data_IF_974159449684
#
_entry.id   IF_974159449684
#
_cell.length_a   1.000
_cell.length_b   1.000
_cell.length_c   1.000
_cell.angle_alpha   90.00
_cell.angle_beta   90.00
_cell.angle_gamma   90.00
#
_symmetry.space_group_name_H-M   'P 1'
#
loop_
_entity.id
_entity.type
_entity.pdbx_description
1 polymer ?
#
# COMPACT_ATOMS: atom_id res chain seq x y z
N UNK A 1 -6.22 -14.74 3.04
CA UNK A 1 -7.25 -15.42 1.66
C UNK A 1 -6.28 -17.44 1.91
N UNK A 2 -4.79 -17.03 2.09
CA UNK A 2 -4.08 -18.54 2.25
C UNK A 2 -4.38 -19.22 3.40
N UNK A 3 -4.55 -18.07 4.49
CA UNK A 3 -4.52 -18.15 6.10
C UNK A 3 -6.11 -18.93 5.96
N UNK A 4 -6.94 -18.62 5.54
CA UNK A 4 -8.46 -18.80 5.68
C UNK A 4 -8.73 -19.89 4.71
N UNK A 5 -8.04 -20.63 3.73
CA UNK A 5 -8.15 -21.96 3.43
C UNK A 5 -7.04 -22.66 3.81
N UNK A 6 -5.80 -22.67 3.94
CA UNK A 6 -5.09 -23.42 5.05
C UNK A 6 -5.36 -23.76 6.04
N UNK A 7 -5.85 -22.78 6.95
CA UNK A 7 -5.89 -23.22 8.29
C UNK A 7 -7.36 -24.27 8.70
N UNK A 8 -8.20 -24.77 8.33
CA UNK A 8 -9.30 -25.54 7.98
C UNK A 8 -8.27 -27.11 8.13
N UNK A 9 -7.75 -27.01 7.13
CA UNK A 9 -6.77 -28.27 6.87
C UNK A 9 -5.42 -28.79 8.20
N UNK A 10 -5.70 -27.60 9.39
CA UNK A 10 -5.28 -28.21 10.09
C UNK A 10 -5.71 -29.33 10.98
N UNK A 11 -6.80 -29.79 10.87
CA UNK A 11 -7.32 -31.07 11.36
C UNK A 11 -6.27 -32.51 10.88
N UNK A 12 -5.99 -32.63 9.67
CA UNK A 12 -5.19 -33.27 8.95
C UNK A 12 -3.58 -33.18 8.91
N UNK A 13 -3.18 -31.93 9.42
CA UNK A 13 -1.58 -31.89 9.09
C UNK A 13 -1.22 -30.49 10.40
N UNK A 14 -1.02 -31.35 11.37
CA UNK A 14 -0.54 -30.79 12.83
C UNK A 14 -0.01 -29.36 12.49
N UNK A 15 1.61 -29.56 11.35
CA UNK A 15 2.11 -28.39 11.61
C UNK A 15 1.32 -27.20 11.08
N UNK A 16 0.10 -27.31 10.66
CA UNK A 16 -0.44 -25.91 10.07
C UNK A 16 -0.93 -24.97 11.46
N UNK A 17 -0.91 -25.40 12.50
CA UNK A 17 -1.60 -25.16 13.48
C UNK A 17 -0.52 -23.75 14.12
N UNK A 18 0.66 -23.29 12.93
CA UNK A 18 1.89 -22.55 13.61
C UNK A 18 0.84 -21.28 12.64
N UNK A 19 0.21 -21.25 11.61
CA UNK A 19 -0.24 -20.79 11.22
C UNK A 19 -1.75 -19.71 11.85
N UNK A 20 -1.85 -20.40 13.12
CA UNK A 20 -3.05 -19.88 14.22
C UNK A 20 -2.32 -18.58 14.95
N UNK A 21 -1.03 -18.65 14.88
CA UNK A 21 -0.31 -17.33 15.93
C UNK A 21 -0.28 -16.09 15.02
N UNK A 22 -0.79 -15.20 15.70
CA UNK A 22 -0.51 -13.76 15.08
C UNK A 22 1.33 -13.74 14.96
N UNK A 23 2.13 -13.48 15.88
CA UNK A 23 3.04 -13.45 15.64
C UNK A 23 4.06 -14.30 14.58
N UNK A 24 3.61 -15.68 14.01
CA UNK A 24 4.19 -16.21 12.75
C UNK A 24 3.76 -15.90 11.70
N UNK A 25 2.31 -15.43 11.86
CA UNK A 25 1.80 -14.62 10.34
C UNK A 25 2.00 -13.67 10.19
N UNK A 26 2.86 -12.57 11.23
CA UNK A 26 3.02 -11.16 11.08
C UNK A 26 4.09 -10.95 10.65
N UNK A 27 5.45 -12.20 11.11
CA UNK A 27 6.66 -12.40 10.76
C UNK A 27 6.66 -12.74 9.17
N UNK A 28 5.77 -13.89 9.05
CA UNK A 28 5.83 -14.29 7.55
C UNK A 28 5.38 -13.35 6.16
N UNK A 29 4.40 -12.65 6.85
CA UNK A 29 3.87 -11.31 5.81
C UNK A 29 5.08 -10.45 5.85
N UNK A 30 5.77 -9.58 6.49
CA UNK A 30 6.73 -9.20 6.51
C UNK A 30 7.86 -9.55 5.78
N UNK A 31 8.31 -11.52 6.12
CA UNK A 31 9.39 -11.53 4.78
C UNK A 31 8.85 -11.66 3.85
N UNK A 32 7.39 -12.05 3.48
CA UNK A 32 6.91 -12.03 2.25
C UNK A 32 7.14 -10.79 1.52
N UNK A 33 6.56 -9.76 2.60
CA UNK A 33 6.89 -8.30 2.00
C UNK A 33 8.26 -7.94 1.56
N UNK A 34 9.29 -8.36 2.21
CA UNK A 34 10.63 -7.84 1.82
C UNK A 34 11.13 -8.63 0.29
N UNK A 35 10.86 -10.25 0.21
CA UNK A 35 10.84 -11.00 -0.83
C UNK A 35 10.43 -10.46 -1.84
N UNK A 36 9.33 -9.92 -2.08
CA UNK A 36 8.40 -9.19 -3.07
C UNK A 36 9.13 -8.06 -3.50
N UNK A 37 9.49 -7.13 -2.74
CA UNK A 37 10.50 -5.67 -2.54
C UNK A 37 11.72 -6.15 -3.16
N UNK A 38 12.39 -7.25 -3.06
CA UNK A 38 13.69 -6.99 -3.56
C UNK A 38 13.47 -8.34 -5.07
N UNK A 39 12.96 -9.05 -5.24
CA UNK A 39 12.68 -9.54 -5.93
C UNK A 39 11.98 -8.86 -7.57
N UNK A 40 11.24 -8.39 -7.20
CA UNK A 40 10.25 -7.54 -8.12
C UNK A 40 10.89 -6.08 -8.12
N UNK A 41 11.94 -5.47 -7.31
CA UNK A 41 12.18 -4.32 -7.61
C UNK A 41 13.32 -3.76 -8.53
N UNK A 42 14.10 -4.18 -8.54
CA UNK A 42 15.37 -4.65 -10.08
C UNK A 42 14.34 -4.30 -11.41
N UNK A 43 13.50 -5.65 -11.71
CA UNK A 43 12.41 -5.78 -12.81
C UNK A 43 11.33 -4.04 -12.89
N UNK A 44 10.90 -3.74 -11.63
CA UNK A 44 10.41 -2.65 -11.75
C UNK A 44 10.88 -1.62 -11.71
N UNK A 45 12.25 -1.21 -11.38
CA UNK A 45 12.72 0.31 -11.74
C UNK A 45 13.23 -0.36 -13.57
N UNK A 46 13.81 -0.97 -13.69
CA UNK A 46 13.29 -1.13 -15.03
C UNK A 46 12.93 -0.89 -16.16
N UNK A 47 11.55 -1.07 -15.76
CA UNK A 47 10.37 -0.65 -16.26
C UNK A 47 10.26 0.80 -16.17
N UNK A 48 10.43 1.27 -15.02
CA UNK A 48 10.07 2.93 -14.96
C UNK A 48 11.20 3.83 -15.87
N UNK A 49 12.38 3.05 -16.04
CA UNK A 49 13.68 4.05 -16.49
C UNK A 49 12.85 3.85 -18.04
N UNK A 50 12.57 2.69 -18.63
CA UNK A 50 12.62 2.18 -20.21
C UNK A 50 11.17 3.44 -20.20
N UNK A 51 10.17 3.59 -19.45
CA UNK A 51 8.77 4.61 -19.62
C UNK A 51 9.70 5.90 -19.55
N UNK A 52 10.71 6.15 -19.29
CA UNK A 52 11.49 7.71 -19.23
C UNK A 52 10.42 8.40 -18.36
N UNK A 53 10.43 7.26 -17.29
CA UNK A 53 9.50 8.15 -16.14
C UNK A 53 11.24 8.56 -15.43
N UNK A 54 11.49 9.82 -15.32
CA UNK A 54 12.48 10.78 -15.03
C UNK A 54 11.69 11.70 -14.75
N UNK A 55 12.18 12.50 -13.86
CA UNK A 55 11.93 14.18 -13.16
C UNK A 55 13.07 14.99 -14.74
N UNK A 56 11.90 15.14 -14.90
CA UNK A 56 12.32 16.58 -16.33
C UNK A 56 12.81 17.59 -15.61
N UNK A 57 14.16 17.54 -15.19
CA UNK A 57 14.74 18.74 -13.99
C UNK A 57 14.62 19.51 -15.08
N UNK A 58 14.42 20.98 -14.41
CA UNK A 58 14.46 22.29 -14.61
C UNK A 58 16.05 22.59 -15.06
N UNK A 59 16.16 23.15 -16.49
CA UNK A 59 17.86 23.71 -16.62
C UNK A 59 18.42 24.54 -15.78
N UNK A 60 17.84 25.33 -14.65
CA UNK A 60 18.11 26.54 -13.98
C UNK A 60 18.24 26.64 -12.41
N UNK A 61 18.94 24.95 -12.27
CA UNK A 61 19.39 24.45 -10.90
C UNK A 61 20.65 24.11 -10.59
N UNK A 62 21.43 24.74 -9.75
CA UNK A 62 22.54 23.80 -9.30
C UNK A 62 22.99 22.59 -9.72
N UNK A 63 24.62 22.16 -10.35
CA UNK A 63 25.03 21.22 -10.37
C UNK A 63 25.17 20.00 -9.82
N UNK A 64 24.92 20.23 -8.73
CA UNK A 64 24.14 19.01 -7.37
C UNK A 64 23.22 18.54 -7.44
N UNK A 65 22.16 19.19 -7.96
CA UNK A 65 20.61 19.06 -8.63
C UNK A 65 20.88 17.90 -9.74
N UNK A 66 21.40 18.17 -10.53
CA UNK A 66 21.68 16.68 -11.17
C UNK A 66 22.12 15.48 -11.68
N UNK A 67 22.76 15.64 -10.11
CA UNK A 67 22.89 13.87 -9.50
C UNK A 67 21.79 13.11 -9.28
N UNK A 68 20.61 13.84 -8.70
CA UNK A 68 19.17 12.94 -9.05
C UNK A 68 18.82 12.82 -9.94
N UNK A 69 19.00 13.05 -11.44
CA UNK A 69 18.68 12.81 -12.58
C UNK A 69 18.65 11.10 -12.50
N UNK A 70 17.35 10.58 -12.94
CA UNK A 70 17.22 9.40 -13.83
C UNK A 70 16.84 8.03 -12.18
N UNK A 71 16.61 9.35 -11.26
CA UNK A 71 16.12 8.06 -10.21
C UNK A 71 14.72 8.11 -10.23
N UNK A 72 13.89 6.71 -11.11
CA UNK A 72 12.40 6.44 -11.28
C UNK A 72 11.51 6.70 -9.99
N UNK A 73 10.36 7.68 -10.62
CA UNK A 73 9.20 8.26 -10.17
C UNK A 73 8.17 7.12 -9.93
N UNK A 74 7.27 6.78 -8.86
CA UNK A 74 6.35 5.63 -9.04
C UNK A 74 7.09 4.68 -8.16
N UNK A 75 7.69 4.47 -7.14
CA UNK A 75 8.27 3.14 -6.38
C UNK A 75 7.01 2.99 -5.37
N UNK A 76 5.99 4.07 -5.34
CA UNK A 76 4.75 3.70 -4.38
C UNK A 76 4.01 2.77 -4.81
N UNK A 77 4.19 2.52 -6.06
CA UNK A 77 3.12 1.18 -6.55
C UNK A 77 4.11 -0.48 -5.99
N UNK A 78 5.16 -0.41 -6.33
CA UNK A 78 5.87 -1.23 -5.73
C UNK A 78 5.89 -1.66 -4.30
N UNK A 79 6.16 -0.51 -3.22
CA UNK A 79 5.67 -0.64 -1.91
C UNK A 79 4.05 -0.87 -1.34
N UNK A 80 3.41 -0.49 -2.38
CA UNK A 80 1.58 -1.11 -2.09
C UNK A 80 1.42 -2.43 -2.31
N UNK A 81 2.06 -2.74 -3.52
CA UNK A 81 1.60 -4.24 -3.72
C UNK A 81 2.54 -5.49 -2.61
N UNK A 82 3.65 -4.58 -2.49
CA UNK A 82 4.71 -5.31 -1.32
C UNK A 82 4.15 -5.36 0.05
N UNK A 83 2.97 -4.89 -0.07
CA UNK A 83 2.11 -4.71 1.29
C UNK A 83 0.84 -5.54 1.26
N UNK A 84 0.14 -5.40 0.03
CA UNK A 84 -1.12 -5.81 -0.13
C UNK A 84 -0.83 -7.28 -0.39
N UNK A 85 -0.02 -7.40 -1.22
CA UNK A 85 -0.13 -9.03 -1.40
C UNK A 85 0.12 -10.02 0.14
N UNK A 86 0.86 -9.39 0.61
CA UNK A 86 1.39 -10.83 2.13
C UNK A 86 0.12 -10.11 2.98
N UNK A 87 -0.41 -9.24 3.09
CA UNK A 87 -1.72 -8.84 4.21
C UNK A 87 -2.80 -9.50 3.45
N UNK A 88 -3.03 -10.17 2.18
CA UNK A 88 -4.28 -10.62 2.20
C UNK A 88 -3.50 -12.13 1.99
N UNK A 89 -2.22 -12.87 1.54
CA UNK A 89 -2.05 -13.79 2.07
C UNK A 89 -2.12 -14.47 3.95
N UNK A 90 -1.74 -13.73 4.53
CA UNK A 90 -1.30 -14.02 5.79
C UNK A 90 -2.83 -13.26 7.05
N UNK A 91 -2.82 -12.20 6.56
CA UNK A 91 -3.91 -11.58 7.65
C UNK A 91 -5.25 -12.15 7.61
N UNK A 92 -6.14 -11.56 8.77
CA UNK A 92 -7.22 -12.12 8.84
C UNK A 92 -8.55 -10.67 7.97
N UNK A 93 -8.80 -11.47 6.58
CA UNK A 93 -9.83 -10.62 6.15
C UNK A 93 -10.93 -10.50 6.70
N UNK A 94 -11.45 -11.33 7.87
CA UNK A 94 -12.43 -11.28 8.69
C UNK A 94 -12.56 -10.09 9.75
N UNK A 95 -11.62 -9.65 10.14
CA UNK A 95 -11.08 -8.85 11.26
C UNK A 95 -11.49 -7.13 10.06
N UNK A 96 -12.28 -6.74 10.66
CA UNK A 96 -12.39 -5.15 10.57
C UNK A 96 -11.27 -4.28 10.05
N UNK A 97 -10.33 -4.22 10.76
CA UNK A 97 -9.40 -3.63 11.02
C UNK A 97 -8.53 -3.55 9.71
N UNK A 98 -8.42 -5.01 9.41
CA UNK A 98 -7.38 -5.31 8.42
C UNK A 98 -8.45 -5.10 7.25
N UNK A 99 -9.68 -4.81 7.06
CA UNK A 99 -10.24 -4.49 6.02
C UNK A 99 -10.21 -3.02 5.75
N UNK A 100 -10.36 -2.12 6.86
CA UNK A 100 -10.17 -0.39 7.17
C UNK A 100 -9.25 -0.28 5.89
N UNK A 101 -7.57 -0.91 6.99
CA UNK A 101 -6.17 -0.95 5.98
C UNK A 101 -6.57 -1.44 4.47
N UNK A 102 -7.04 -1.93 4.07
CA UNK A 102 -7.19 -2.70 3.02
C UNK A 102 -7.56 -1.56 2.31
N UNK A 103 -8.80 -1.10 2.32
CA UNK A 103 -9.53 -0.46 1.95
C UNK A 103 -8.73 1.40 2.05
N UNK A 104 -8.02 1.54 3.22
CA UNK A 104 -7.16 2.83 3.48
C UNK A 104 -5.96 2.89 2.49
N UNK A 105 -5.31 1.31 2.31
CA UNK A 105 -4.38 1.70 1.39
C UNK A 105 -4.58 1.58 0.06
N UNK A 106 -5.75 0.49 -0.64
CA UNK A 106 -6.37 1.00 -1.94
C UNK A 106 -6.63 2.07 -2.23
N UNK A 107 -7.33 2.71 -1.30
CA UNK A 107 -7.64 4.49 -1.87
C UNK A 107 -6.80 5.27 -1.73
N UNK A 108 -5.75 5.39 -1.13
CA UNK A 108 -4.50 6.45 -0.59
C UNK A 108 -3.26 5.52 -1.87
N UNK A 109 -3.37 4.77 -2.29
CA UNK A 109 -2.80 4.34 -3.50
C UNK A 109 -3.09 4.23 -5.01
N UNK A 110 -4.35 4.44 -5.09
CA UNK A 110 -5.04 4.95 -6.55
C UNK A 110 -4.55 6.21 -6.40
N UNK A 111 -5.20 7.34 -5.49
CA UNK A 111 -4.81 8.57 -5.38
C UNK A 111 -3.28 9.14 -5.49
N UNK A 112 -2.52 8.72 -5.47
CA UNK A 112 -1.40 8.72 -5.36
C UNK A 112 -0.61 8.53 -6.95
N UNK A 113 -1.01 6.93 -7.20
CA UNK A 113 -1.07 6.58 -8.48
C UNK A 113 -1.62 7.67 -9.87
N UNK A 114 -2.51 8.19 -9.52
CA UNK A 114 -3.76 9.22 -10.56
C UNK A 114 -2.25 10.54 -10.27
N UNK A 115 -1.99 11.15 -9.25
CA UNK A 115 -1.28 12.03 -8.84
C UNK A 115 0.18 11.91 -9.72
N UNK A 116 0.75 10.68 -9.72
CA UNK A 116 2.06 10.70 -10.58
C UNK A 116 1.86 10.63 -12.05
N UNK A 117 0.30 9.64 -12.11
CA UNK A 117 0.37 9.52 -13.64
C UNK A 117 -0.32 10.86 -13.97
N UNK A 118 -0.39 12.00 -13.53
CA UNK A 118 -1.02 13.13 -13.89
C UNK A 118 0.19 13.71 -14.57
N UNK A 119 1.30 13.81 -13.69
CA UNK A 119 2.86 14.59 -13.64
C UNK A 119 3.28 13.89 -14.70
N UNK A 120 3.43 12.69 -14.95
CA UNK A 120 4.14 11.81 -15.33
C UNK A 120 3.64 11.69 -17.03
N UNK A 121 2.55 11.02 -17.29
CA UNK A 121 2.21 10.54 -18.64
C UNK A 121 1.57 12.05 -19.00
N UNK A 122 0.90 12.95 -18.27
CA UNK A 122 0.19 13.87 -19.24
C UNK A 122 0.65 15.17 -18.63
N UNK A 123 2.20 15.29 -18.17
CA UNK A 123 3.26 16.36 -18.19
C UNK A 123 2.63 17.27 -17.42
N UNK A 124 1.84 17.61 -16.85
CA UNK A 124 1.11 18.14 -15.90
C UNK A 124 1.93 18.98 -14.64
N UNK A 125 2.69 19.69 -14.80
CA UNK A 125 3.69 20.39 -13.77
C UNK A 125 3.09 20.32 -12.35
N UNK A 126 1.98 20.22 -12.06
CA UNK A 126 1.27 20.75 -10.97
C UNK A 126 0.34 18.84 -10.40
N UNK A 127 0.52 17.99 -11.00
CA UNK A 127 -0.18 16.93 -10.53
C UNK A 127 -2.11 16.85 -10.79
N UNK A 128 -2.32 16.55 -9.66
CA UNK A 128 -3.85 16.47 -9.58
C UNK A 128 -3.63 17.53 -8.98
N UNK A 129 -4.72 18.18 -8.61
CA UNK A 129 -5.38 19.06 -8.35
C UNK A 129 -5.65 19.05 -6.18
N UNK A 130 -4.48 19.98 -6.22
CA UNK A 130 -4.60 20.00 -4.49
C UNK A 130 -5.64 19.71 -3.78
N UNK A 131 -6.80 20.37 -4.23
CA UNK A 131 -8.33 20.39 -3.42
C UNK A 131 -8.67 18.98 -3.94
N UNK A 132 -8.82 18.60 -5.28
CA UNK A 132 -9.21 16.92 -5.23
C UNK A 132 -8.43 15.98 -4.51
N UNK A 133 -7.44 16.24 -4.17
CA UNK A 133 -5.78 15.56 -3.62
C UNK A 133 -6.32 15.31 -2.08
N UNK A 134 -6.75 16.72 -1.61
CA UNK A 134 -7.27 16.59 -0.14
C UNK A 134 -8.83 15.90 -0.17
N UNK A 135 -9.90 16.37 -0.85
CA UNK A 135 -11.18 16.36 -0.85
C UNK A 135 -11.01 14.55 -0.64
N UNK A 136 -10.04 13.58 -2.17
CA UNK A 136 -10.29 11.99 -1.76
C UNK A 136 -9.76 12.10 -0.46
N UNK A 137 -8.32 12.48 0.49
CA UNK A 137 -8.16 12.17 1.62
C UNK A 137 -9.57 12.51 2.74
N UNK A 138 -9.73 13.40 2.63
CA UNK A 138 -10.77 14.21 3.78
C UNK A 138 -11.75 13.17 3.72
N UNK A 139 -12.69 12.76 2.45
CA UNK A 139 -13.78 11.83 2.01
C UNK A 139 -13.49 10.26 2.97
N UNK A 140 -11.85 9.98 2.63
CA UNK A 140 -11.67 8.57 3.14
C UNK A 140 -11.33 8.51 4.87
N UNK A 141 -11.03 10.08 5.21
CA UNK A 141 -10.78 10.16 6.68
C UNK A 141 -12.11 10.18 7.58
N UNK A 142 -13.20 10.73 7.11
CA UNK A 142 -14.19 10.83 7.34
C UNK A 142 -15.14 9.80 6.97
N UNK A 143 -15.32 8.67 6.00
CA UNK A 143 -16.12 7.87 5.53
C UNK A 143 -15.83 6.34 7.03
N UNK A 144 -14.35 6.44 7.55
CA UNK A 144 -13.48 5.72 7.90
C UNK A 144 -14.07 5.85 9.69
N UNK A 145 -13.42 7.38 9.93
CA UNK A 145 -13.83 7.71 11.25
C UNK A 145 -15.31 7.29 11.95
N UNK A 146 -16.41 7.80 11.06
CA UNK A 146 -17.90 7.43 10.99
C UNK A 146 -17.94 6.28 11.01
N UNK A 147 -17.09 5.18 10.13
CA UNK A 147 -17.57 3.71 10.49
C UNK A 147 -17.09 3.15 11.80
N UNK A 148 -15.65 3.61 12.52
CA UNK A 148 -15.59 3.35 13.70
C UNK A 148 -16.46 3.93 15.07
N UNK A 149 -17.20 5.45 14.70
CA UNK A 149 -17.59 5.74 15.19
C UNK A 149 -18.93 5.35 16.00
N UNK A 150 -19.85 4.64 14.63
CA UNK A 150 -20.73 4.46 15.08
C UNK A 150 -20.67 2.79 14.59
N UNK A 151 -19.77 1.69 14.69
CA UNK A 151 -19.15 0.44 15.17
C UNK A 151 -17.92 0.36 15.94
N UNK A 152 -17.84 0.73 17.29
CA UNK A 152 -16.84 0.62 18.26
C UNK A 152 -17.07 -0.82 18.67
N UNK A 153 -16.19 -1.24 18.80
CA UNK A 153 -15.47 -2.47 19.24
C UNK A 153 -15.94 -3.14 21.07
N UNK A 154 -16.28 -2.40 21.59
CA UNK A 154 -16.12 -2.26 22.85
C UNK A 154 -17.21 -0.43 23.45
N UNK A 155 -18.79 -1.47 23.00
CA UNK A 155 -19.72 -0.50 22.99
C UNK A 155 -19.68 0.31 24.76
N UNK A 156 -18.98 -0.61 25.55
CA UNK A 156 -19.00 0.39 26.91
C UNK A 156 -17.88 0.82 27.66
N UNK A 157 -16.92 1.35 26.20
CA UNK A 157 -15.96 2.74 26.97
C UNK A 157 -16.47 3.46 26.06
N UNK A 158 -17.78 3.97 25.09
CA UNK A 158 -17.79 4.56 24.61
C UNK A 158 -18.83 6.02 25.64
N UNK A 159 -19.53 5.07 26.50
CA UNK A 159 -20.78 5.57 27.25
C UNK A 159 -20.44 6.66 28.28
N UNK A 160 -18.54 6.51 28.89
CA UNK A 160 -18.33 7.14 29.79
C UNK A 160 -17.64 8.63 29.25
#
# INVERSE_FOLDING_TARGET
MIYLLLYPLKKYVTWLNVLGYISFRSTAAALTALFIAFILGPYFIRILKQHKIGETIRQNGPTSHLQKSGTPTMGGLLIHCSVIIPVLLWGDITNRYIQILLITLVWTGLLGFIDDYLKVYKKLKKGLIARYKLTGQLILGLAIGSYLYFFPEHPEISSA
#
